data_IF_270404784270
#
_entry.id   IF_270404784270
#
_cell.length_a   1.000
_cell.length_b   1.000
_cell.length_c   1.000
_cell.angle_alpha   90.00
_cell.angle_beta   90.00
_cell.angle_gamma   90.00
#
_symmetry.space_group_name_H-M   'P 1'
#
loop_
_entity.id
_entity.type
_entity.pdbx_description
1 polymer ?
#
# COMPACT_ATOMS: atom_id res chain seq x y z
N UNK A 1 18.44 -19.68 56.79
CA UNK A 1 17.85 -20.21 55.52
C UNK A 1 16.76 -19.07 54.84
N UNK A 2 16.86 -18.88 53.73
CA UNK A 2 16.29 -17.98 52.92
C UNK A 2 14.82 -18.94 52.55
N UNK A 3 14.10 -17.74 52.49
CA UNK A 3 12.92 -18.19 51.48
C UNK A 3 12.13 -16.95 50.66
N UNK A 4 12.40 -16.70 49.35
CA UNK A 4 12.16 -15.66 48.57
C UNK A 4 10.77 -15.52 48.12
N UNK A 5 10.11 -14.52 48.50
CA UNK A 5 8.98 -14.22 47.88
C UNK A 5 8.61 -14.29 46.44
N UNK A 6 7.95 -15.28 46.13
CA UNK A 6 7.49 -15.31 44.74
C UNK A 6 6.54 -14.33 44.11
N UNK A 7 7.44 -13.37 43.06
CA UNK A 7 6.26 -11.86 42.86
C UNK A 7 5.77 -13.16 41.49
N UNK A 8 4.79 -12.17 40.93
CA UNK A 8 3.60 -12.55 39.94
C UNK A 8 4.45 -12.58 38.83
N UNK A 9 5.07 -13.23 37.82
CA UNK A 9 5.46 -12.55 36.27
C UNK A 9 4.25 -11.84 35.98
N UNK A 10 4.70 -10.14 36.09
CA UNK A 10 3.64 -9.16 35.33
C UNK A 10 3.81 -9.52 33.84
N UNK A 11 2.61 -10.27 32.65
CA UNK A 11 2.54 -10.08 31.60
C UNK A 11 3.04 -8.62 30.86
N UNK A 12 4.48 -8.79 30.50
CA UNK A 12 5.02 -7.35 30.11
C UNK A 12 4.15 -7.22 28.97
N UNK A 13 3.48 -6.04 28.48
CA UNK A 13 2.73 -5.51 27.96
C UNK A 13 3.82 -4.94 26.96
N UNK A 14 3.36 -5.41 25.64
CA UNK A 14 4.45 -5.37 24.12
C UNK A 14 4.94 -3.61 24.50
N UNK A 15 5.76 -3.21 24.19
CA UNK A 15 6.30 -1.76 24.67
C UNK A 15 5.78 -1.10 23.07
N UNK A 16 4.95 0.28 23.62
CA UNK A 16 4.52 0.90 22.74
C UNK A 16 5.15 1.05 21.51
N UNK A 17 6.24 1.64 21.88
CA UNK A 17 7.35 2.10 20.78
C UNK A 17 7.65 0.71 19.56
N UNK A 18 7.37 -0.16 19.87
CA UNK A 18 7.21 -1.75 19.39
C UNK A 18 6.14 -1.80 18.45
N UNK A 19 5.23 -1.39 18.82
CA UNK A 19 3.77 -1.38 17.63
C UNK A 19 3.99 -0.40 16.61
N UNK A 20 4.59 0.86 16.69
CA UNK A 20 4.60 1.77 15.79
C UNK A 20 6.01 1.79 14.94
N UNK A 21 7.03 1.55 14.96
CA UNK A 21 8.35 1.06 14.12
C UNK A 21 8.00 -0.16 13.22
N UNK A 22 6.97 -0.90 12.37
CA UNK A 22 7.66 -0.69 10.81
C UNK A 22 7.05 0.52 10.84
N UNK A 23 8.50 1.13 10.34
CA UNK A 23 8.81 2.48 9.32
C UNK A 23 8.24 2.13 8.02
N UNK A 24 7.35 2.95 7.44
CA UNK A 24 6.98 2.61 6.00
C UNK A 24 8.31 3.52 5.69
N UNK A 25 8.68 2.44 4.75
CA UNK A 25 10.24 2.89 3.92
C UNK A 25 9.51 4.20 3.45
N UNK A 26 9.19 5.46 3.86
CA UNK A 26 9.36 6.61 3.08
C UNK A 26 10.36 7.09 2.15
N UNK A 27 9.71 7.86 0.96
CA UNK A 27 10.29 8.50 0.20
C UNK A 27 11.49 9.37 0.61
N UNK A 28 12.85 8.85 0.97
CA UNK A 28 13.77 9.98 1.56
C UNK A 28 14.60 10.43 0.66
N UNK A 29 15.01 11.81 0.44
CA UNK A 29 16.15 12.10 -0.17
C UNK A 29 17.10 12.35 0.05
N UNK A 30 17.81 11.36 0.86
CA UNK A 30 19.08 10.49 0.87
C UNK A 30 19.11 8.73 0.16
N UNK A 31 18.01 8.61 -0.02
CA UNK A 31 17.90 7.13 -0.27
C UNK A 31 17.34 6.68 -1.62
N UNK A 32 16.66 7.81 -2.25
CA UNK A 32 15.86 7.98 -3.85
C UNK A 32 15.26 7.38 -4.19
N UNK A 33 14.65 7.11 -5.20
CA UNK A 33 13.42 6.38 -5.26
C UNK A 33 13.60 4.78 -5.51
N UNK A 34 14.56 4.32 -5.20
CA UNK A 34 14.36 2.75 -5.31
C UNK A 34 14.17 1.98 -4.02
N UNK A 35 14.15 2.71 -3.00
CA UNK A 35 13.50 2.52 -1.76
C UNK A 35 12.37 2.64 -1.61
N UNK A 36 11.69 3.51 -2.31
CA UNK A 36 10.16 3.48 -2.54
C UNK A 36 9.50 2.47 -3.14
N UNK A 37 10.23 2.15 -4.15
CA UNK A 37 10.05 1.04 -5.38
C UNK A 37 9.78 0.06 -4.00
N UNK A 38 11.25 -0.47 -3.29
CA UNK A 38 10.54 -1.65 -2.41
C UNK A 38 9.82 -1.75 -1.45
N UNK A 39 9.68 -0.32 -0.71
CA UNK A 39 8.24 -0.46 -0.19
C UNK A 39 7.31 -0.48 -0.60
N UNK A 40 6.74 -0.28 -2.05
CA UNK A 40 5.73 -1.07 -2.82
C UNK A 40 5.87 -1.82 -3.13
N UNK A 41 6.39 -2.78 -3.47
CA UNK A 41 6.83 -4.36 -3.59
C UNK A 41 6.32 -5.12 -2.25
N UNK A 42 6.74 -4.60 -1.33
CA UNK A 42 6.03 -4.65 0.05
C UNK A 42 4.61 -4.61 0.11
N UNK A 43 4.41 -3.69 0.34
CA UNK A 43 2.51 -3.37 0.33
C UNK A 43 1.86 -4.11 -0.48
N UNK A 44 2.25 -4.51 -2.04
CA UNK A 44 1.88 -5.26 -3.11
C UNK A 44 1.67 -6.67 -2.43
N UNK A 45 2.99 -7.27 -1.74
CA UNK A 45 3.01 -8.44 -1.53
C UNK A 45 1.94 -8.86 -0.28
N UNK A 46 1.83 -8.03 0.79
CA UNK A 46 0.88 -7.37 1.37
C UNK A 46 -0.25 -8.01 1.17
N UNK A 47 -0.95 -6.92 0.75
CA UNK A 47 -2.62 -7.00 -0.03
C UNK A 47 -2.32 -8.31 -1.60
N UNK A 48 -1.47 -8.75 -1.78
CA UNK A 48 -1.77 -9.72 -2.73
C UNK A 48 -2.22 -11.13 -1.78
N UNK A 49 -1.15 -11.17 -0.45
CA UNK A 49 -0.78 -12.45 0.36
C UNK A 49 -1.99 -11.90 1.70
N UNK A 50 -2.61 -10.98 1.44
CA UNK A 50 -3.68 -10.83 2.59
C UNK A 50 -4.84 -11.98 2.65
N UNK A 51 -5.77 -12.14 3.69
CA UNK A 51 -6.63 -13.23 4.09
C UNK A 51 -7.87 -13.00 4.35
N UNK A 52 -8.89 -12.40 3.13
CA UNK A 52 -10.15 -12.08 3.43
C UNK A 52 -10.58 -11.03 2.97
N UNK A 53 -11.57 -10.29 2.67
CA UNK A 53 -11.99 -9.28 2.60
C UNK A 53 -11.35 -7.90 3.81
N UNK A 54 -11.40 -8.05 4.84
CA UNK A 54 -11.08 -6.87 5.84
C UNK A 54 -9.20 -6.83 5.97
N UNK A 55 -8.35 -7.74 6.08
CA UNK A 55 -6.84 -7.95 5.34
C UNK A 55 -6.99 -7.54 4.08
N UNK A 56 -7.12 -7.56 3.02
CA UNK A 56 -7.14 -7.06 1.92
C UNK A 56 -7.20 -5.24 2.01
N UNK A 57 -8.35 -5.23 2.56
CA UNK A 57 -8.59 -3.36 2.74
C UNK A 57 -7.46 -2.75 3.29
N UNK A 58 -7.34 -3.46 4.55
CA UNK A 58 -6.56 -2.74 5.80
C UNK A 58 -5.23 -3.00 4.79
N UNK A 59 -4.45 -4.00 4.29
CA UNK A 59 -3.19 -3.75 2.69
C UNK A 59 -3.44 -2.71 2.09
N UNK A 60 -4.22 -2.40 1.36
CA UNK A 60 -4.94 -1.52 0.77
C UNK A 60 -4.86 -0.24 1.08
N UNK A 61 -5.11 0.30 2.13
CA UNK A 61 -4.74 1.39 3.31
C UNK A 61 -3.58 1.52 3.26
N UNK A 62 -2.83 0.49 3.98
CA UNK A 62 -1.70 0.44 3.75
C UNK A 62 -0.76 0.98 2.71
N UNK A 63 -0.86 0.41 1.97
CA UNK A 63 -0.26 0.85 0.69
C UNK A 63 -0.68 2.57 0.13
N UNK A 64 -2.11 2.62 0.12
CA UNK A 64 -2.59 4.45 -0.11
C UNK A 64 -1.44 5.38 1.17
N UNK A 65 -1.56 4.54 2.35
CA UNK A 65 -0.92 5.89 3.41
C UNK A 65 0.72 5.79 2.72
N UNK A 66 1.17 4.44 2.63
CA UNK A 66 2.88 4.68 1.82
C UNK A 66 2.79 5.66 1.01
N UNK A 67 1.97 5.34 -0.41
CA UNK A 67 2.01 6.74 -1.53
C UNK A 67 1.85 8.45 -0.98
N UNK A 68 0.93 8.22 0.14
CA UNK A 68 0.27 9.89 0.22
C UNK A 68 1.72 10.13 1.13
N UNK A 69 2.58 9.81 2.07
CA UNK A 69 3.45 9.81 2.74
C UNK A 69 4.71 10.50 2.14
N UNK A 70 4.58 9.25 0.83
CA UNK A 70 5.83 9.72 0.03
C UNK A 70 5.88 10.88 -0.77
N UNK A 71 4.32 10.85 -1.46
CA UNK A 71 4.03 12.07 -2.02
C UNK A 71 4.33 13.50 -1.75
N UNK A 72 3.96 13.33 -0.13
CA UNK A 72 4.12 14.77 0.63
C UNK A 72 5.40 15.18 1.09
N UNK A 73 6.37 13.94 1.07
CA UNK A 73 7.48 14.16 0.82
C UNK A 73 8.36 14.75 -0.29
N UNK A 74 8.24 14.64 -1.08
CA UNK A 74 8.48 14.37 -2.54
C UNK A 74 8.92 16.11 -3.03
N UNK A 75 9.88 16.55 -3.23
CA UNK A 75 10.00 18.08 -3.47
C UNK A 75 9.13 18.08 -5.17
N UNK A 76 8.86 19.68 -5.10
CA UNK A 76 7.97 19.80 -6.79
C UNK A 76 9.38 19.46 -7.63
N UNK A 77 8.60 19.43 -8.71
CA UNK A 77 9.34 18.86 -9.91
C UNK A 77 10.21 17.75 -10.22
N UNK A 78 10.34 16.66 -9.10
CA UNK A 78 10.71 15.50 -8.99
C UNK A 78 10.14 14.46 -10.20
N UNK A 79 10.65 13.65 -10.80
CA UNK A 79 10.34 12.23 -11.04
C UNK A 79 9.99 11.27 -10.44
N UNK A 80 10.11 11.59 -9.29
CA UNK A 80 8.76 10.38 -8.33
C UNK A 80 7.84 10.69 -8.23
N UNK A 81 7.78 12.11 -8.73
CA UNK A 81 6.55 12.75 -8.56
C UNK A 81 4.95 11.84 -9.14
N UNK A 82 5.95 11.90 -10.51
CA UNK A 82 4.78 10.86 -11.40
C UNK A 82 4.41 9.13 -10.91
N UNK A 83 5.10 8.49 -10.53
CA UNK A 83 4.60 7.10 -10.45
C UNK A 83 4.06 7.41 -9.03
N UNK A 84 4.36 8.55 -7.86
CA UNK A 84 4.04 8.62 -6.80
C UNK A 84 1.98 8.68 -6.91
N UNK A 85 1.65 9.73 -7.78
CA UNK A 85 0.85 10.12 -7.99
C UNK A 85 -0.27 9.56 -8.71
N UNK A 86 0.38 8.39 -9.79
CA UNK A 86 -0.24 7.28 -10.12
C UNK A 86 -0.61 6.45 -9.43
N UNK A 87 0.08 5.63 -8.34
CA UNK A 87 -0.07 5.16 -7.56
C UNK A 87 -0.73 5.44 -6.40
N UNK A 88 -0.87 6.81 -6.16
CA UNK A 88 -2.08 6.93 -4.54
C UNK A 88 -3.47 6.90 -5.50
N UNK A 89 -3.29 7.37 -6.89
CA UNK A 89 -4.85 7.51 -7.84
C UNK A 89 -5.05 5.94 -7.52
N UNK A 90 -4.77 4.72 -8.00
CA UNK A 90 -5.13 3.69 -7.92
C UNK A 90 -5.07 3.25 -6.72
N UNK A 91 -4.28 2.83 -6.02
CA UNK A 91 -4.95 3.11 -4.59
C UNK A 91 -6.19 2.95 -4.10
N UNK A 92 -6.19 4.69 -4.14
CA UNK A 92 -7.68 5.18 -3.51
C UNK A 92 -8.90 4.59 -4.33
N UNK A 93 -8.53 4.93 -5.44
CA UNK A 93 -9.67 3.87 -6.21
C UNK A 93 -10.32 2.41 -5.99
N UNK A 94 -9.11 1.72 -5.47
CA UNK A 94 -9.38 0.61 -4.84
C UNK A 94 -9.21 0.14 -3.74
N UNK A 95 -9.47 1.69 -3.12
CA UNK A 95 -9.49 1.44 -1.47
C UNK A 95 -11.36 2.05 -1.85
N UNK A 96 -11.85 2.53 -2.25
CA UNK A 96 -12.94 3.75 -2.70
C UNK A 96 -13.96 2.08 -3.39
N UNK A 97 -13.74 1.48 -4.05
CA UNK A 97 -14.35 0.37 -4.44
C UNK A 97 -14.59 -0.70 -3.42
N UNK A 98 -13.45 -0.68 -2.08
CA UNK A 98 -13.86 -1.49 -1.16
C UNK A 98 -14.92 -1.02 0.09
N UNK A 99 -15.19 0.38 -0.43
CA UNK A 99 -15.69 0.86 0.60
C UNK A 99 -17.37 1.85 0.47
N UNK A 100 -17.62 1.33 -1.11
CA UNK A 100 -18.45 1.75 -2.06
C UNK A 100 -20.01 1.07 -1.27
N UNK A 101 -20.87 2.35 -1.07
CA UNK A 101 -22.57 2.25 -0.15
C UNK A 101 -22.70 0.75 -1.30
N UNK A 102 -23.45 -0.14 -0.67
CA UNK A 102 -24.65 -1.10 -0.91
C UNK A 102 -23.71 -2.40 -1.45
N UNK A 103 -21.97 -2.38 -1.29
CA UNK A 103 -20.84 -3.65 -0.68
C UNK A 103 -21.65 -4.40 0.31
N UNK A 104 -21.58 -5.32 0.46
CA UNK A 104 -22.02 -6.36 1.59
C UNK A 104 -22.51 -7.31 1.12
N UNK A 105 -22.59 -8.12 -0.23
CA UNK A 105 -23.06 -9.28 -0.36
C UNK A 105 -21.17 -10.08 -0.91
N UNK A 106 -21.22 -10.93 -0.05
CA UNK A 106 -20.22 -11.86 -0.68
C UNK A 106 -19.70 -11.93 -2.01
N UNK A 107 -20.32 -11.94 -2.75
CA UNK A 107 -20.35 -12.08 -4.40
C UNK A 107 -19.48 -10.62 -4.45
N UNK A 108 -20.16 -9.19 -4.22
CA UNK A 108 -19.19 -8.34 -4.37
C UNK A 108 -18.41 -7.54 -3.52
N UNK A 109 -18.24 -7.98 -2.65
CA UNK A 109 -16.60 -8.55 -1.87
C UNK A 109 -16.12 -9.02 -2.16
N UNK A 110 -15.96 -10.34 -2.66
CA UNK A 110 -15.25 -11.51 -3.28
C UNK A 110 -14.50 -10.48 -4.90
N UNK A 111 -15.94 -9.81 -5.52
CA UNK A 111 -14.75 -9.02 -6.60
C UNK A 111 -13.98 -8.18 -6.23
N UNK A 112 -14.09 -7.63 -5.52
CA UNK A 112 -13.49 -5.87 -5.25
C UNK A 112 -12.26 -6.68 -4.41
N UNK A 113 -12.48 -8.26 -3.65
CA UNK A 113 -11.06 -8.04 -3.17
C UNK A 113 -9.99 -8.93 -4.53
N UNK A 114 -10.43 -9.50 -5.41
CA UNK A 114 -9.78 -10.07 -6.69
C UNK A 114 -9.50 -8.79 -7.32
N UNK A 115 -9.89 -7.64 -7.47
CA UNK A 115 -9.74 -6.85 -8.17
C UNK A 115 -8.22 -6.18 -7.46
N UNK A 116 -8.31 -6.15 -6.09
CA UNK A 116 -7.16 -5.17 -5.46
C UNK A 116 -5.74 -6.32 -5.34
N UNK A 117 -6.29 -7.38 -5.39
CA UNK A 117 -5.40 -8.53 -5.40
C UNK A 117 -4.96 -8.59 -6.93
N UNK A 118 -5.54 -8.35 -7.99
CA UNK A 118 -4.92 -8.42 -9.18
C UNK A 118 -4.18 -7.11 -9.63
N UNK A 119 -4.38 -5.75 -9.05
CA UNK A 119 -3.96 -4.83 -9.29
C UNK A 119 -2.43 -4.87 -8.44
N UNK A 120 -2.29 -5.56 -7.66
CA UNK A 120 -1.27 -5.51 -6.40
C UNK A 120 -0.04 -6.89 -7.40
N UNK A 121 -0.93 -8.13 -7.94
CA UNK A 121 0.23 -8.88 -8.62
C UNK A 121 0.71 -8.57 -10.08
N UNK A 122 -0.31 -7.57 -10.57
CA UNK A 122 0.38 -6.88 -11.51
C UNK A 122 1.14 -5.90 -11.50
N UNK A 123 1.05 -4.38 -10.77
CA UNK A 123 2.47 -4.02 -10.32
C UNK A 123 4.02 -4.88 -9.97
N UNK A 124 3.72 -5.80 -9.08
CA UNK A 124 4.81 -6.93 -8.06
C UNK A 124 5.38 -7.37 -9.86
N UNK A 125 4.64 -7.80 -11.24
CA UNK A 125 4.97 -8.11 -12.41
C UNK A 125 5.91 -6.72 -13.16
N UNK A 126 5.27 -5.26 -12.93
CA UNK A 126 5.94 -4.05 -13.80
C UNK A 126 7.02 -3.51 -12.82
N UNK A 127 6.69 -3.37 -11.82
CA UNK A 127 7.67 -2.63 -10.90
C UNK A 127 9.39 -2.64 -10.70
N UNK A 128 9.84 -3.80 -11.71
CA UNK A 128 11.45 -4.01 -11.90
C UNK A 128 12.09 -2.55 -13.05
N UNK A 129 10.90 -2.59 -13.99
CA UNK A 129 11.37 -2.47 -15.19
C UNK A 129 10.88 -1.13 -15.70
N UNK A 130 11.61 0.69 -16.03
CA UNK A 130 10.74 1.36 -15.91
C UNK A 130 9.82 1.48 -17.24
N UNK A 131 10.15 0.75 -17.99
CA UNK A 131 8.88 0.33 -19.38
C UNK A 131 7.74 -0.24 -18.91
N UNK A 132 7.78 -1.31 -18.10
CA UNK A 132 6.67 -2.03 -17.65
C UNK A 132 5.74 -1.23 -16.32
N UNK A 133 6.90 -0.56 -15.69
CA UNK A 133 6.05 0.32 -14.49
C UNK A 133 5.02 1.29 -15.63
N UNK A 134 5.45 2.22 -16.48
CA UNK A 134 5.12 3.29 -16.99
C UNK A 134 3.59 2.88 -17.85
N UNK A 135 3.52 1.17 -18.55
CA UNK A 135 2.63 1.10 -19.30
C UNK A 135 1.67 0.08 -18.03
N UNK A 136 2.22 0.08 -16.79
CA UNK A 136 0.94 -0.89 -15.62
C UNK A 136 0.42 0.44 -15.39
N UNK A 137 1.23 1.67 -15.07
CA UNK A 137 0.41 2.91 -14.39
C UNK A 137 -0.34 3.76 -15.72
N UNK A 138 0.02 3.95 -16.73
CA UNK A 138 -0.66 4.51 -17.59
C UNK A 138 -2.03 3.97 -17.41
N UNK A 139 -2.37 2.62 -18.04
CA UNK A 139 -3.64 1.45 -18.09
C UNK A 139 -4.29 1.81 -16.80
N UNK A 140 -3.99 1.39 -15.61
CA UNK A 140 -4.50 1.87 -14.39
C UNK A 140 -5.19 3.05 -14.12
N UNK A 141 -4.13 4.34 -14.25
CA UNK A 141 -4.82 5.62 -14.17
C UNK A 141 -6.14 5.94 -14.85
N UNK A 142 -5.86 5.35 -16.53
CA UNK A 142 -6.33 6.00 -17.72
C UNK A 142 -7.61 4.74 -17.86
N UNK A 143 -7.68 3.56 -18.15
CA UNK A 143 -8.39 2.82 -18.62
C UNK A 143 -9.36 1.57 -17.48
N UNK A 144 -8.73 1.62 -16.35
CA UNK A 144 -9.18 0.57 -14.87
C UNK A 144 -10.08 1.89 -14.19
N UNK A 145 -9.26 3.16 -13.86
CA UNK A 145 -9.73 4.12 -12.93
C UNK A 145 -10.22 5.24 -13.43
N UNK A 146 -10.50 5.24 -14.88
CA UNK A 146 -11.40 6.31 -15.68
C UNK A 146 -10.65 7.78 -15.67
N UNK A 147 -9.50 7.56 -15.31
CA UNK A 147 -9.02 9.64 -15.41
C UNK A 147 -9.13 10.27 -16.89
N UNK A 148 -9.32 11.52 -17.07
CA UNK A 148 -9.14 11.90 -18.32
C UNK A 148 -7.34 11.64 -18.84
N UNK A 149 -7.12 11.73 -19.80
CA UNK A 149 -5.68 11.76 -20.90
C UNK A 149 -5.92 13.39 -20.88
N UNK A 150 -4.61 14.00 -20.07
CA UNK A 150 -4.42 15.32 -20.72
C UNK A 150 -4.62 15.30 -22.59
N UNK A 151 -4.90 15.96 -23.31
CA UNK A 151 -4.76 15.89 -24.44
C UNK A 151 -3.22 16.33 -25.33
N UNK A 152 -2.79 15.64 -25.75
CA UNK A 152 -1.10 16.03 -26.29
C UNK A 152 -1.34 17.80 -26.91
#
# INVERSE_FOLDING_TARGET
MNRLTRRVDDPQLPDPDRILCVMAAGWHPETGPEDFLAATVNEACLVRDADGSQATYEAGIGFLGTTMSALSETPEGEYAAEVLAALYLIWGALTDEMDAPGRGSPEQDAAAVRHMKQAAAEWLAAVETRHDRAAYLERWVYDECGNERKPS
#
